data_IF_414174734534
#
_entry.id   IF_414174734534
#
_cell.length_a   1.000
_cell.length_b   1.000
_cell.length_c   1.000
_cell.angle_alpha   90.00
_cell.angle_beta   90.00
_cell.angle_gamma   90.00
#
_symmetry.space_group_name_H-M   'P 1'
#
loop_
_entity.id
_entity.type
_entity.pdbx_description
1 polymer ?
#
# COMPACT_ATOMS: atom_id res chain seq x y z
N UNK A 1 -0.43 -62.67 65.21
CA UNK A 1 0.09 -61.70 64.67
C UNK A 1 -0.18 -60.89 63.96
N UNK A 2 -1.09 -59.81 64.45
CA UNK A 2 -0.93 -58.31 64.27
C UNK A 2 0.26 -58.32 63.64
N UNK A 3 0.35 -56.44 62.48
CA UNK A 3 1.71 -56.21 61.55
C UNK A 3 0.92 -55.02 61.13
N UNK A 4 0.08 -53.95 61.18
CA UNK A 4 0.05 -52.94 60.41
C UNK A 4 1.22 -52.33 59.55
N UNK A 5 1.19 -51.44 58.73
CA UNK A 5 1.78 -50.27 58.04
C UNK A 5 1.13 -49.57 56.52
N UNK A 6 0.17 -48.56 57.43
CA UNK A 6 -0.25 -47.77 56.10
C UNK A 6 1.16 -47.01 55.99
N UNK A 7 1.08 -46.15 54.39
CA UNK A 7 1.73 -45.44 54.17
C UNK A 7 1.46 -45.43 52.49
N UNK A 8 0.73 -43.97 51.70
CA UNK A 8 0.75 -42.68 51.71
C UNK A 8 0.03 -42.43 50.55
N UNK A 9 -0.29 -41.81 50.10
CA UNK A 9 -1.36 -41.36 48.92
C UNK A 9 0.07 -40.32 47.96
N UNK A 10 0.60 -40.45 46.95
CA UNK A 10 1.33 -39.60 46.00
C UNK A 10 0.65 -40.03 44.88
N UNK A 11 -0.46 -39.18 44.32
CA UNK A 11 -0.26 -38.96 42.66
C UNK A 11 0.54 -38.26 41.95
N UNK A 12 0.55 -38.86 40.77
CA UNK A 12 1.70 -37.25 39.81
C UNK A 12 1.39 -38.31 38.40
N UNK A 13 0.50 -36.94 37.50
CA UNK A 13 0.14 -37.07 36.12
C UNK A 13 0.73 -36.70 35.27
N UNK A 14 0.82 -36.86 34.11
CA UNK A 14 0.98 -35.78 32.82
C UNK A 14 2.68 -36.15 32.77
N UNK A 15 3.20 -36.37 30.77
CA UNK A 15 2.13 -35.84 29.72
C UNK A 15 2.80 -36.26 28.81
N UNK A 16 1.78 -36.77 27.49
CA UNK A 16 2.15 -37.16 26.11
C UNK A 16 2.59 -35.53 25.35
N UNK A 17 4.10 -36.08 24.72
CA UNK A 17 4.78 -35.16 24.13
C UNK A 17 4.49 -35.30 22.61
N UNK A 18 3.33 -34.20 22.39
CA UNK A 18 2.89 -34.20 21.33
C UNK A 18 3.38 -32.82 20.25
N UNK A 19 4.64 -33.26 19.74
CA UNK A 19 5.32 -32.05 19.36
C UNK A 19 5.09 -31.64 17.50
N UNK A 20 4.21 -30.93 17.95
CA UNK A 20 3.14 -30.23 16.81
C UNK A 20 4.36 -29.25 16.48
N UNK A 21 4.55 -29.73 15.31
CA UNK A 21 5.39 -28.52 14.24
C UNK A 21 4.23 -27.73 14.15
N UNK A 22 4.45 -26.16 14.54
CA UNK A 22 3.62 -25.38 14.23
C UNK A 22 4.14 -24.59 12.80
N UNK A 23 3.65 -25.10 11.75
CA UNK A 23 4.42 -24.49 10.55
C UNK A 23 3.33 -23.24 10.34
N UNK A 24 3.58 -22.43 11.58
CA UNK A 24 2.54 -20.84 11.33
C UNK A 24 3.27 -19.82 11.00
N UNK A 25 3.54 -19.65 9.42
CA UNK A 25 4.65 -18.57 9.71
C UNK A 25 4.98 -17.86 8.01
N UNK A 26 3.49 -18.47 7.57
CA UNK A 26 3.63 -17.03 6.33
C UNK A 26 3.31 -15.82 6.88
N UNK A 27 4.33 -15.23 7.16
CA UNK A 27 3.91 -13.55 7.58
C UNK A 27 3.18 -12.99 6.73
N UNK A 28 1.56 -12.72 6.64
CA UNK A 28 1.31 -11.80 5.81
C UNK A 28 2.33 -10.70 6.15
N UNK A 29 2.76 -10.20 5.44
CA UNK A 29 3.49 -9.22 4.68
C UNK A 29 2.88 -7.26 5.39
N UNK A 30 3.00 -7.19 6.74
CA UNK A 30 2.22 -6.50 7.13
C UNK A 30 2.56 -4.72 7.12
N UNK A 31 1.75 -3.90 7.60
CA UNK A 31 1.21 -2.54 7.04
C UNK A 31 2.88 -1.99 7.35
N UNK A 32 4.11 -2.94 7.80
CA UNK A 32 5.65 -1.52 8.26
C UNK A 32 6.11 -1.51 6.74
N UNK A 33 5.46 -2.01 5.27
CA UNK A 33 5.82 -1.93 4.30
C UNK A 33 5.36 -0.53 3.81
N UNK A 34 4.32 0.52 4.25
CA UNK A 34 3.60 1.33 3.71
C UNK A 34 4.39 2.54 4.15
N UNK A 35 4.00 3.25 3.48
CA UNK A 35 4.52 5.02 3.55
C UNK A 35 3.87 5.48 4.39
N UNK A 36 5.06 6.30 5.14
CA UNK A 36 4.71 7.43 6.52
C UNK A 36 5.00 8.51 6.02
N UNK A 37 3.48 9.37 6.02
CA UNK A 37 3.50 10.33 5.75
C UNK A 37 4.03 11.12 6.89
N UNK A 38 4.46 12.41 6.02
CA UNK A 38 4.26 13.43 5.18
C UNK A 38 5.24 12.40 3.78
N UNK A 39 5.18 11.89 2.91
CA UNK A 39 5.54 11.65 1.33
C UNK A 39 4.90 12.00 0.04
N UNK A 40 5.74 12.13 -0.73
CA UNK A 40 5.45 13.17 -1.36
C UNK A 40 6.09 11.90 -3.00
N UNK A 41 5.33 11.86 -4.03
CA UNK A 41 5.87 11.03 -5.23
C UNK A 41 5.58 12.45 -6.73
N UNK A 42 6.34 12.29 -7.42
CA UNK A 42 6.83 12.76 -8.59
C UNK A 42 6.81 12.37 -9.80
N UNK A 43 6.30 12.17 -10.84
CA UNK A 43 6.29 11.77 -12.06
C UNK A 43 5.66 12.39 -13.61
N UNK A 44 5.07 11.23 -14.43
CA UNK A 44 4.76 11.80 -15.41
C UNK A 44 4.02 10.53 -16.43
N UNK A 45 3.30 10.94 -17.57
CA UNK A 45 3.04 9.38 -18.61
C UNK A 45 4.19 8.83 -18.68
N UNK A 46 4.24 7.52 -18.98
CA UNK A 46 5.38 6.37 -19.46
C UNK A 46 5.07 5.59 -20.73
N UNK A 47 3.53 5.68 -21.06
CA UNK A 47 3.28 5.21 -22.41
C UNK A 47 3.87 5.18 -23.10
N UNK A 48 4.23 4.56 -24.47
CA UNK A 48 5.13 4.13 -25.51
C UNK A 48 5.09 5.41 -26.13
N UNK A 49 3.96 5.98 -26.37
CA UNK A 49 3.27 7.09 -27.51
C UNK A 49 3.00 8.03 -26.59
N UNK A 50 3.19 8.32 -25.68
CA UNK A 50 3.63 9.66 -24.63
C UNK A 50 4.03 10.96 -25.41
N UNK A 51 3.57 12.54 -25.37
CA UNK A 51 4.28 13.39 -25.85
C UNK A 51 5.18 13.34 -25.08
N UNK A 52 6.34 14.36 -25.86
CA UNK A 52 7.68 14.68 -25.44
C UNK A 52 6.86 16.10 -24.14
N UNK A 53 6.04 16.62 -24.49
CA UNK A 53 5.61 17.52 -23.01
C UNK A 53 4.80 17.37 -22.16
N UNK A 54 4.74 16.14 -22.19
CA UNK A 54 3.73 15.33 -20.81
C UNK A 54 4.35 16.22 -19.56
N UNK A 55 2.69 16.92 -18.58
CA UNK A 55 2.82 17.43 -17.75
C UNK A 55 3.08 16.48 -16.19
N UNK A 56 4.11 17.13 -15.78
CA UNK A 56 4.44 16.52 -14.94
C UNK A 56 3.43 16.51 -13.63
N UNK A 57 3.20 15.02 -12.86
CA UNK A 57 2.40 14.64 -11.95
C UNK A 57 2.67 14.34 -10.57
N UNK A 58 2.02 15.21 -9.89
CA UNK A 58 2.51 14.57 -8.01
C UNK A 58 1.63 14.27 -7.18
N UNK A 59 1.62 13.65 -6.30
CA UNK A 59 1.25 13.60 -5.20
C UNK A 59 1.71 13.21 -3.58
N UNK A 60 1.36 14.44 -3.02
CA UNK A 60 1.41 14.14 -1.79
C UNK A 60 0.86 14.05 -0.35
N UNK A 61 1.17 12.77 0.41
CA UNK A 61 0.09 12.90 1.29
C UNK A 61 0.65 12.96 2.77
N UNK A 62 -0.34 14.07 3.57
CA UNK A 62 -0.30 14.28 5.15
C UNK A 62 -0.96 13.36 6.08
N UNK A 63 -0.30 13.64 7.79
CA UNK A 63 -0.24 12.40 8.60
C UNK A 63 -1.81 12.73 8.71
N UNK A 64 -2.45 13.90 8.45
CA UNK A 64 -4.27 13.84 9.04
C UNK A 64 -5.12 13.22 7.99
N UNK A 65 -4.78 12.39 7.55
CA UNK A 65 -5.43 11.58 5.75
C UNK A 65 -5.90 13.06 4.16
N UNK A 66 -5.17 14.40 4.71
CA UNK A 66 -5.16 15.08 3.51
C UNK A 66 -4.01 14.86 2.14
N UNK A 67 -4.35 14.92 1.44
CA UNK A 67 -3.63 14.87 0.12
C UNK A 67 -3.80 16.38 -0.95
N UNK A 68 -2.53 16.75 -1.69
CA UNK A 68 -2.11 17.76 -2.65
C UNK A 68 -1.92 17.03 -4.07
N UNK A 69 -2.43 17.16 -4.72
CA UNK A 69 -2.39 16.61 -6.33
C UNK A 69 -2.24 17.76 -7.46
N UNK A 70 -0.97 17.60 -8.39
CA UNK A 70 -0.64 18.36 -9.04
C UNK A 70 -0.88 17.66 -10.94
N UNK A 71 -1.69 18.20 -11.83
CA UNK A 71 -1.93 17.67 -12.80
C UNK A 71 -2.19 16.02 -13.13
N UNK A 72 -3.13 15.35 -11.97
CA UNK A 72 -3.34 14.13 -12.07
C UNK A 72 -4.59 14.28 -12.74
N UNK A 73 -4.32 13.19 -13.80
CA UNK A 73 -5.58 12.89 -14.68
C UNK A 73 -6.81 12.60 -13.66
N UNK A 74 -7.97 13.29 -14.61
CA UNK A 74 -9.54 13.22 -13.52
C UNK A 74 -9.64 12.18 -14.55
N UNK A 75 -10.89 11.20 -14.13
CA UNK A 75 -11.54 10.67 -14.72
C UNK A 75 -12.63 9.49 -13.52
N UNK A 76 -12.89 8.36 -14.52
CA UNK A 76 -14.42 8.15 -13.69
C UNK A 76 -13.97 6.45 -13.08
N UNK A 77 -13.86 6.27 -12.20
CA UNK A 77 -13.37 5.08 -11.78
C UNK A 77 -14.30 3.80 -11.51
N UNK A 78 -14.08 2.67 -12.27
CA UNK A 78 -14.81 2.02 -12.76
C UNK A 78 -14.25 0.62 -11.61
N UNK A 79 -15.03 0.09 -10.75
CA UNK A 79 -15.09 -1.33 -10.12
C UNK A 79 -15.60 -2.31 -11.32
N UNK A 80 -14.31 -3.38 -11.75
CA UNK A 80 -14.93 -4.12 -12.47
C UNK A 80 -14.25 -5.62 -12.37
N UNK A 81 -14.83 -6.71 -12.55
CA UNK A 81 -14.38 -8.17 -12.25
C UNK A 81 -13.22 -8.53 -12.16
N UNK A 82 -12.24 -7.84 -12.44
CA UNK A 82 -10.38 -7.87 -12.85
C UNK A 82 -9.73 -6.71 -11.24
N UNK A 83 -10.68 -6.08 -10.79
CA UNK A 83 -9.92 -4.72 -10.13
C UNK A 83 -10.42 -3.49 -10.08
N UNK A 84 -9.80 -2.42 -9.94
CA UNK A 84 -10.80 -0.74 -10.03
C UNK A 84 -9.71 -0.35 -11.36
N UNK A 85 -10.26 0.15 -12.30
CA UNK A 85 -9.50 0.59 -13.38
C UNK A 85 -9.76 2.30 -13.43
N UNK A 86 -9.52 3.17 -13.86
CA UNK A 86 -9.90 4.38 -14.46
C UNK A 86 -10.17 4.78 -16.10
N UNK A 87 -11.31 5.44 -15.86
CA UNK A 87 -11.61 6.13 -17.40
C UNK A 87 -11.52 7.32 -17.76
N UNK A 88 -9.88 7.46 -18.50
CA UNK A 88 -9.52 8.77 -18.95
C UNK A 88 -10.13 9.54 -19.41
N UNK A 89 -10.15 11.23 -19.10
CA UNK A 89 -10.76 11.88 -19.70
C UNK A 89 -9.34 13.09 -19.87
N UNK A 90 -9.75 13.88 -20.78
CA UNK A 90 -8.87 15.47 -21.07
C UNK A 90 -8.54 15.98 -19.91
N UNK A 91 -9.67 16.11 -18.53
CA UNK A 91 -8.94 16.90 -17.83
C UNK A 91 -8.09 16.41 -16.98
N UNK A 92 -7.65 17.46 -16.06
CA UNK A 92 -6.87 17.36 -15.48
C UNK A 92 -6.85 17.85 -13.99
N UNK A 93 -6.42 17.50 -12.57
CA UNK A 93 -6.89 18.06 -10.94
C UNK A 93 -5.14 18.43 -10.73
N UNK A 94 -5.50 19.96 -9.94
CA UNK A 94 -4.22 20.36 -9.26
C UNK A 94 -5.68 20.83 -8.20
N UNK A 95 -4.55 20.43 -6.99
CA UNK A 95 -5.71 21.01 -5.54
C UNK A 95 -5.91 20.00 -4.47
N UNK A 96 -6.51 20.47 -3.29
CA UNK A 96 -6.41 19.87 -2.30
C UNK A 96 -7.42 18.46 -2.49
N UNK A 97 -7.25 17.52 -1.52
CA UNK A 97 -8.10 16.24 -1.72
C UNK A 97 -7.50 15.51 -0.38
N UNK A 98 -8.26 14.47 -0.06
CA UNK A 98 -7.87 13.46 1.07
C UNK A 98 -7.74 12.01 0.87
N UNK A 99 -7.17 11.19 1.69
CA UNK A 99 -6.63 9.68 1.03
C UNK A 99 -6.37 8.67 2.57
N UNK A 100 -6.66 7.73 1.62
CA UNK A 100 -6.44 6.64 2.08
C UNK A 100 -6.14 5.21 1.90
N UNK A 101 -5.77 4.09 2.24
CA UNK A 101 -5.29 3.24 2.00
C UNK A 101 -6.23 2.31 1.52
N UNK A 102 -5.96 1.89 -0.22
CA UNK A 102 -6.75 1.11 -0.53
C UNK A 102 -6.00 -0.38 -0.39
N UNK A 103 -7.20 -1.35 0.34
CA UNK A 103 -6.25 -2.95 0.58
C UNK A 103 -4.57 -2.08 1.50
N UNK A 104 -3.74 -3.33 0.70
CA UNK A 104 -2.16 -3.64 1.22
C UNK A 104 -1.35 -2.77 0.01
N UNK A 105 -2.12 -2.34 -1.14
CA UNK A 105 -1.40 -1.93 -2.82
C UNK A 105 -1.96 -0.67 -2.92
N UNK A 106 -2.26 -0.20 -2.77
CA UNK A 106 -2.68 0.68 -3.13
C UNK A 106 -2.82 2.25 -2.09
N UNK A 107 -3.16 3.46 -2.79
CA UNK A 107 -3.69 4.76 -2.23
C UNK A 107 -4.70 5.26 -2.80
N UNK A 108 -6.28 5.42 -2.11
CA UNK A 108 -7.01 5.92 -2.86
C UNK A 108 -6.87 7.31 -2.54
N UNK A 109 -7.29 8.37 -3.18
CA UNK A 109 -7.43 9.77 -3.18
C UNK A 109 -8.91 10.14 -3.43
N UNK A 110 -8.88 10.74 -3.18
CA UNK A 110 -10.75 11.52 -3.34
C UNK A 110 -10.54 13.18 -3.42
N UNK A 111 -10.82 13.58 -4.57
CA UNK A 111 -11.08 14.96 -4.81
C UNK A 111 -12.22 15.48 -5.20
N UNK A 112 -12.97 16.30 -4.84
CA UNK A 112 -14.35 16.97 -5.63
C UNK A 112 -15.26 16.01 -5.63
N UNK A 113 -16.11 15.28 -6.95
CA UNK A 113 -16.90 14.13 -6.87
C UNK A 113 -15.86 13.23 -7.51
N UNK A 114 -14.42 12.94 -7.38
CA UNK A 114 -13.76 11.77 -8.07
C UNK A 114 -12.68 11.23 -7.36
N UNK A 115 -12.76 9.55 -7.53
CA UNK A 115 -11.44 8.69 -7.21
C UNK A 115 -10.43 8.95 -7.61
N UNK A 116 -8.76 8.58 -7.09
CA UNK A 116 -7.86 8.01 -7.58
C UNK A 116 -6.58 7.08 -7.07
N UNK A 117 -6.94 5.86 -7.58
CA UNK A 117 -6.04 4.90 -7.14
C UNK A 117 -4.70 5.15 -7.54
N UNK A 118 -3.64 4.95 -6.73
CA UNK A 118 -2.60 5.04 -7.10
C UNK A 118 -1.98 3.72 -6.47
N UNK A 119 -1.48 3.11 -7.43
CA UNK A 119 -1.02 0.89 -7.49
C UNK A 119 0.90 1.27 -6.46
N UNK A 120 1.49 0.66 -5.84
CA UNK A 120 2.42 0.55 -5.45
C UNK A 120 2.97 -0.51 -6.66
N UNK A 121 4.18 -0.18 -6.94
CA UNK A 121 4.65 -0.87 -8.28
C UNK A 121 4.93 -2.27 -7.61
N UNK A 122 4.73 -3.23 -8.18
CA UNK A 122 5.12 -5.06 -7.94
C UNK A 122 6.70 -4.49 -7.44
N UNK A 123 6.93 -5.32 -6.02
CA UNK A 123 8.54 -5.77 -5.48
C UNK A 123 8.92 -6.54 -5.62
N UNK A 124 10.10 -7.18 -4.92
CA UNK A 124 10.78 -8.41 -5.02
C UNK A 124 10.04 -9.76 -4.02
N UNK A 125 9.95 -10.80 -4.22
CA UNK A 125 9.83 -11.49 -3.69
C UNK A 125 8.02 -11.90 -2.92
N UNK A 126 7.11 -10.92 -4.06
CA UNK A 126 5.68 -11.23 -4.02
C UNK A 126 5.54 -9.50 -2.76
N UNK A 127 6.52 -8.64 -2.90
CA UNK A 127 6.09 -7.30 -2.01
C UNK A 127 5.85 -5.79 -2.81
N UNK A 128 5.30 -5.03 -2.47
CA UNK A 128 5.28 -3.52 -2.88
C UNK A 128 6.22 -2.69 -2.74
N UNK A 129 7.11 -2.35 -4.50
CA UNK A 129 7.92 -1.29 -3.94
C UNK A 129 6.76 -0.09 -3.79
N UNK A 130 6.92 0.91 -2.85
CA UNK A 130 6.05 1.70 -2.34
C UNK A 130 6.99 3.00 -2.87
N UNK A 131 8.40 3.07 -3.04
CA UNK A 131 9.32 4.29 -3.81
C UNK A 131 8.96 4.48 -5.18
N UNK A 132 8.02 3.38 -5.82
CA UNK A 132 7.43 4.15 -7.32
C UNK A 132 6.04 3.39 -7.06
N UNK A 133 5.26 4.06 -7.54
CA UNK A 133 3.75 4.27 -7.65
C UNK A 133 3.43 4.12 -9.80
N UNK A 134 2.04 3.84 -9.81
CA UNK A 134 1.60 4.00 -11.02
C UNK A 134 -0.01 4.32 -11.18
N UNK A 135 -0.45 4.32 -11.92
CA UNK A 135 -1.94 4.90 -12.28
C UNK A 135 -1.79 3.86 -13.76
N UNK A 136 -2.93 3.00 -14.15
CA UNK A 136 -3.19 2.19 -15.25
C UNK A 136 -4.80 2.75 -15.71
N UNK A 137 -4.84 3.34 -17.17
CA UNK A 137 -6.35 3.05 -17.49
C UNK A 137 -6.84 2.02 -17.59
N UNK A 138 -8.42 1.99 -17.68
CA UNK A 138 -9.71 0.78 -17.62
C UNK A 138 -9.06 -0.24 -19.01
N UNK A 139 -8.26 0.67 -20.34
CA UNK A 139 -7.94 0.24 -21.41
C UNK A 139 -6.96 -0.39 -21.70
N UNK A 140 -6.05 -0.31 -20.13
CA UNK A 140 -4.25 -0.64 -20.64
C UNK A 140 -3.34 0.27 -21.40
N UNK A 141 -4.28 1.18 -22.20
CA UNK A 141 -3.37 1.69 -23.05
C UNK A 141 -2.58 3.06 -22.59
N UNK A 142 -2.66 3.73 -21.33
CA UNK A 142 -2.16 4.64 -20.48
C UNK A 142 -1.83 4.67 -19.31
N UNK A 143 -0.41 4.61 -18.93
CA UNK A 143 -0.16 4.03 -18.09
C UNK A 143 0.86 5.13 -17.07
N UNK A 144 0.48 5.77 -16.22
CA UNK A 144 1.16 6.94 -15.11
C UNK A 144 2.56 6.12 -14.65
N UNK A 145 3.58 6.78 -14.35
CA UNK A 145 4.41 6.25 -13.11
C UNK A 145 5.15 7.31 -12.58
N UNK A 146 5.29 7.24 -10.84
CA UNK A 146 6.18 8.58 -10.28
C UNK A 146 6.90 7.39 -9.33
N UNK A 147 7.69 8.19 -9.03
CA UNK A 147 9.26 7.75 -8.37
C UNK A 147 8.75 8.98 -6.92
N UNK A 148 9.29 8.22 -5.32
CA UNK A 148 9.51 8.96 -3.94
C UNK A 148 10.58 9.91 -4.26
N UNK A 149 10.20 11.01 -3.93
CA UNK A 149 10.56 12.63 -4.00
C UNK A 149 11.52 12.93 -2.55
N UNK A 150 10.61 12.81 -1.55
CA UNK A 150 10.83 13.34 -0.47
C UNK A 150 9.58 12.13 0.59
N UNK A 151 10.40 11.61 1.85
CA UNK A 151 8.88 11.14 2.88
C UNK A 151 9.87 9.67 2.74
N UNK A 152 8.94 8.80 3.12
CA UNK A 152 9.02 7.59 4.00
C UNK A 152 8.26 6.54 2.90
N UNK A 153 8.86 5.48 2.11
CA UNK A 153 7.83 4.74 1.22
C UNK A 153 7.92 3.22 2.32
N UNK A 154 7.91 3.30 3.79
CA UNK A 154 8.26 2.13 4.38
C UNK A 154 9.99 0.95 4.03
N UNK A 155 10.15 0.86 3.22
CA UNK A 155 11.71 0.39 2.98
C UNK A 155 12.58 1.25 2.33
N UNK A 156 11.92 2.21 2.08
CA UNK A 156 12.73 3.08 1.19
C UNK A 156 12.54 4.88 2.25
N UNK A 157 13.56 5.16 2.46
CA UNK A 157 13.85 6.36 3.37
C UNK A 157 14.11 7.64 2.63
N UNK A 158 13.88 8.71 1.98
CA UNK A 158 14.67 9.87 1.77
C UNK A 158 14.69 11.08 2.79
N UNK A 159 15.21 12.21 2.62
CA UNK A 159 14.70 13.47 3.15
C UNK A 159 13.57 13.92 3.16
N UNK A 160 12.98 14.25 4.58
CA UNK A 160 11.80 14.98 4.99
C UNK A 160 11.13 15.60 4.03
N UNK A 161 10.01 15.86 3.58
CA UNK A 161 9.21 17.03 3.34
C UNK A 161 9.20 18.17 3.56
N UNK A 162 9.66 18.71 3.09
CA UNK A 162 9.72 19.85 3.56
C UNK A 162 7.79 20.65 3.66
N UNK A 163 7.51 21.17 4.48
CA UNK A 163 6.10 21.85 5.13
C UNK A 163 6.37 23.09 3.90
N UNK A 164 4.72 23.61 3.05
CA UNK A 164 5.00 24.49 2.05
C UNK A 164 4.64 25.89 3.03
#
# INVERSE_FOLDING_TARGET
MNGRHRFGRTTAIVGLAILALVMTGCSERGPESRPQPPAQWDGGNISPDAPLDDRSMSLRILPDGEAELVNVPAGRWQRTDQGICWDETDEVYSGAATWSFFKDQGIEVAFEDSAVIFWAWPGKFGSYDWSEMKMVSCEGDVTWGMGLTCGSAGLEDLSACREP
#
